data_IF_823767604235
#
_entry.id   IF_823767604235
#
_cell.length_a   1.000
_cell.length_b   1.000
_cell.length_c   1.000
_cell.angle_alpha   90.00
_cell.angle_beta   90.00
_cell.angle_gamma   90.00
#
_symmetry.space_group_name_H-M   'P 1'
#
loop_
_entity.id
_entity.type
_entity.pdbx_description
1 polymer ?
#
# COMPACT_ATOMS: atom_id res chain seq x y z
N UNK A 1 -22.09 25.48 20.44
CA UNK A 1 -20.83 25.27 19.87
C UNK A 1 -20.66 23.38 19.20
N UNK A 2 -20.87 23.19 18.38
CA UNK A 2 -20.63 21.86 18.39
C UNK A 2 -18.86 21.39 17.94
N UNK A 3 -18.51 20.69 19.51
CA UNK A 3 -16.94 20.41 19.54
C UNK A 3 -16.27 20.01 18.27
N UNK A 4 -15.33 20.55 17.57
CA UNK A 4 -14.89 19.73 16.46
C UNK A 4 -13.67 19.21 16.99
N UNK A 5 -13.97 17.81 17.12
CA UNK A 5 -13.05 17.03 17.43
C UNK A 5 -13.03 16.39 16.12
N UNK A 6 -11.56 16.45 15.34
CA UNK A 6 -10.79 15.55 14.14
C UNK A 6 -10.94 14.12 15.34
N UNK A 7 -12.11 13.28 15.22
CA UNK A 7 -11.97 12.31 15.17
C UNK A 7 -11.25 11.06 13.75
N UNK A 8 -10.02 11.04 13.95
CA UNK A 8 -9.83 10.29 12.61
C UNK A 8 -10.45 9.00 12.88
N UNK A 9 -11.51 8.87 12.39
CA UNK A 9 -12.80 7.95 11.95
C UNK A 9 -11.60 6.58 11.84
N UNK A 10 -11.61 5.77 13.09
CA UNK A 10 -11.06 4.17 13.11
C UNK A 10 -10.70 3.47 11.70
N UNK A 11 -10.35 3.88 11.17
CA UNK A 11 -10.01 2.86 9.45
C UNK A 11 -10.14 1.35 10.02
N UNK A 12 -11.48 0.97 9.11
CA UNK A 12 -11.80 -0.39 9.16
C UNK A 12 -10.37 -1.21 8.22
N UNK A 13 -10.34 -2.34 8.54
CA UNK A 13 -9.49 -3.47 7.91
C UNK A 13 -9.66 -3.83 6.67
N UNK A 14 -10.90 -3.67 6.34
CA UNK A 14 -11.44 -3.82 4.65
C UNK A 14 -10.71 -2.27 4.07
N UNK A 15 -10.75 -1.28 4.55
CA UNK A 15 -10.38 -0.02 3.88
C UNK A 15 -9.02 0.49 4.19
N UNK A 16 -8.31 -0.14 5.63
CA UNK A 16 -6.58 -0.52 5.28
C UNK A 16 -6.16 -1.16 4.20
N UNK A 17 -6.80 -2.18 4.32
CA UNK A 17 -6.69 -3.40 2.75
C UNK A 17 -6.65 -2.83 1.52
N UNK A 18 -8.07 -1.89 1.58
CA UNK A 18 -7.95 -1.47 -0.19
C UNK A 18 -6.97 -0.50 0.07
N UNK A 19 -6.92 0.42 0.44
CA UNK A 19 -5.27 1.36 0.69
C UNK A 19 -3.82 1.02 0.30
N UNK A 20 -4.20 -0.35 0.72
CA UNK A 20 -2.49 -0.80 0.67
C UNK A 20 -2.07 -1.59 -0.66
N UNK A 21 -3.49 -2.23 -1.46
CA UNK A 21 -3.83 -2.29 -2.47
C UNK A 21 -3.46 -1.41 -3.59
N UNK A 22 -4.04 -0.11 -3.55
CA UNK A 22 -3.85 0.92 -4.67
C UNK A 22 -2.22 1.30 -4.42
N UNK A 23 -1.91 1.09 -2.97
CA UNK A 23 -0.44 1.56 -2.85
C UNK A 23 0.71 0.96 -3.67
N UNK A 24 0.08 -0.96 -3.33
CA UNK A 24 1.19 -1.63 -3.96
C UNK A 24 1.31 -1.49 -5.78
N UNK A 25 -0.08 -1.01 -6.11
CA UNK A 25 -0.51 -1.14 -7.30
C UNK A 25 0.44 0.64 -7.96
N UNK A 26 0.46 1.37 -7.51
CA UNK A 26 1.11 2.45 -7.69
C UNK A 26 2.72 2.45 -7.95
N UNK A 27 3.31 1.63 -6.44
CA UNK A 27 4.47 1.12 -6.44
C UNK A 27 4.72 0.19 -8.09
N UNK A 28 4.66 -0.69 -8.07
CA UNK A 28 4.56 -1.72 -9.01
C UNK A 28 4.44 -0.88 -10.49
N UNK A 29 4.08 -0.05 -10.60
CA UNK A 29 3.77 1.14 -12.07
C UNK A 29 4.38 1.85 -11.95
N UNK A 30 5.49 2.29 -11.05
CA UNK A 30 6.36 3.16 -10.34
C UNK A 30 7.92 2.72 -10.98
N UNK A 31 7.65 1.11 -10.19
CA UNK A 31 8.82 0.58 -10.86
C UNK A 31 8.96 0.14 -12.05
N UNK A 32 8.04 -0.31 -13.08
CA UNK A 32 7.63 -0.80 -14.22
C UNK A 32 8.04 0.68 -15.03
N UNK A 33 7.63 1.66 -14.90
CA UNK A 33 8.38 3.17 -15.28
C UNK A 33 9.53 3.71 -15.16
N UNK A 34 10.20 3.57 -13.93
CA UNK A 34 11.78 3.12 -14.31
C UNK A 34 12.71 2.34 -14.55
N UNK A 35 11.96 1.51 -15.25
CA UNK A 35 12.88 0.31 -16.04
C UNK A 35 13.60 -0.32 -15.18
N UNK A 36 15.39 0.09 -15.76
CA UNK A 36 16.49 -0.83 -15.04
C UNK A 36 17.55 0.76 -13.81
N UNK A 37 16.17 1.49 -13.81
CA UNK A 37 16.90 2.55 -12.77
C UNK A 37 16.76 1.68 -11.39
N UNK A 38 17.77 1.92 -10.97
CA UNK A 38 17.69 1.63 -9.21
C UNK A 38 17.12 2.28 -8.60
N UNK A 39 15.98 2.04 -7.43
CA UNK A 39 15.66 2.83 -6.90
C UNK A 39 15.63 1.92 -5.47
N UNK A 40 16.68 1.86 -4.45
CA UNK A 40 16.31 1.33 -3.15
C UNK A 40 15.23 1.15 -2.33
N UNK A 41 14.32 2.64 -2.27
CA UNK A 41 13.68 3.52 -1.79
C UNK A 41 12.47 2.39 -2.18
N UNK A 42 12.37 2.95 -3.36
CA UNK A 42 10.76 2.13 -4.04
C UNK A 42 10.93 0.42 -3.70
N UNK A 43 11.80 -0.26 -3.92
CA UNK A 43 11.91 -1.68 -3.45
C UNK A 43 11.79 -1.83 -2.08
N UNK A 44 12.34 -0.97 -1.27
CA UNK A 44 12.16 -1.08 0.17
C UNK A 44 10.46 -0.82 0.09
N UNK A 45 9.87 0.43 0.01
CA UNK A 45 8.53 0.40 0.06
C UNK A 45 7.52 -0.62 -0.58
N UNK A 46 7.72 -1.32 -1.55
CA UNK A 46 7.40 -2.45 -2.37
C UNK A 46 7.38 -3.90 -1.59
N UNK A 47 8.38 -3.88 -0.76
CA UNK A 47 8.99 -4.86 0.34
C UNK A 47 7.81 -5.04 1.58
N UNK A 48 8.03 -3.69 1.78
CA UNK A 48 7.14 -3.42 3.37
C UNK A 48 5.83 -3.62 3.26
N UNK A 49 5.12 -3.20 2.30
CA UNK A 49 3.48 -2.62 1.46
C UNK A 49 3.52 -4.47 1.24
N UNK A 50 3.81 -5.13 0.43
CA UNK A 50 3.89 -6.44 0.48
C UNK A 50 3.59 -7.43 1.45
N UNK A 51 4.61 -6.95 2.42
CA UNK A 51 5.15 -7.44 3.92
C UNK A 51 3.43 -7.16 4.37
N UNK A 52 2.97 -6.48 4.54
CA UNK A 52 2.06 -5.61 5.36
C UNK A 52 0.60 -6.03 4.35
N UNK A 53 0.37 -6.48 3.35
CA UNK A 53 -0.54 -7.13 2.93
C UNK A 53 -0.73 -8.97 3.25
N UNK A 54 0.38 -9.06 3.11
CA UNK A 54 0.61 -10.99 3.27
C UNK A 54 0.25 -10.90 5.22
N UNK A 55 0.38 -9.86 5.83
CA UNK A 55 0.07 -10.02 7.40
C UNK A 55 -1.18 -9.58 7.33
N UNK A 56 -2.09 -9.40 6.28
CA UNK A 56 -3.67 -8.86 6.60
C UNK A 56 -4.30 -10.08 5.56
N UNK A 57 -3.98 -11.15 5.17
CA UNK A 57 -4.23 -12.74 4.39
C UNK A 57 -4.38 -12.79 3.18
N UNK A 58 -4.19 -11.47 2.84
CA UNK A 58 -4.36 -10.58 1.23
C UNK A 58 -3.51 -11.61 0.04
N UNK A 59 -3.86 -12.09 -0.67
CA UNK A 59 -3.08 -12.91 -1.67
C UNK A 59 -2.05 -11.59 -2.64
N UNK A 60 -1.30 -11.70 -2.18
CA UNK A 60 -0.14 -10.72 -3.25
C UNK A 60 0.46 -11.18 -4.52
N UNK A 61 0.51 -12.42 -4.65
CA UNK A 61 0.66 -12.19 -6.38
C UNK A 61 -0.22 -12.30 -7.23
N UNK A 62 -1.52 -12.48 -7.00
CA UNK A 62 -2.21 -12.08 -7.63
C UNK A 62 -2.19 -10.31 -8.36
N UNK A 63 -2.10 -9.66 -7.27
CA UNK A 63 -1.65 -8.43 -7.19
C UNK A 63 -0.62 -7.63 -8.27
N UNK A 64 0.46 -9.01 -8.01
CA UNK A 64 1.51 -8.84 -9.17
C UNK A 64 1.55 -8.36 -10.44
N UNK A 65 1.87 -7.41 -11.30
CA UNK A 65 2.01 -6.73 -12.71
C UNK A 65 3.06 -7.19 -13.57
#
# INVERSE_FOLDING_TARGET
MKGGGNEMEEMTESELIAVLIDKYTDLQRIKKANGEVGNSELEYQIKITRKKLSLLNVDVDELTL
#
